data_IF_808610593428
#
_entry.id   IF_808610593428
#
_cell.length_a   1.000
_cell.length_b   1.000
_cell.length_c   1.000
_cell.angle_alpha   90.00
_cell.angle_beta   90.00
_cell.angle_gamma   90.00
#
_symmetry.space_group_name_H-M   'P 1'
#
loop_
_entity.id
_entity.type
_entity.pdbx_description
1 polymer ?
#
# COMPACT_ATOMS: atom_id res chain seq x y z
N UNK A 1 0.48 -12.94 -9.30
CA UNK A 1 1.00 -12.45 -8.42
C UNK A 1 1.53 -11.22 -8.80
N UNK A 2 1.22 -9.74 -8.87
CA UNK A 2 1.62 -8.55 -9.23
C UNK A 2 3.40 -8.57 -8.27
N UNK A 3 3.86 -8.18 -9.17
CA UNK A 3 5.82 -8.11 -8.43
C UNK A 3 5.75 -6.85 -7.93
N UNK A 4 5.69 -6.28 -6.58
CA UNK A 4 5.47 -5.16 -5.84
C UNK A 4 6.66 -5.25 -5.58
N UNK A 5 8.00 -5.36 -5.04
CA UNK A 5 9.11 -5.49 -4.41
C UNK A 5 9.89 -4.56 -5.55
N UNK A 6 10.79 -3.16 -4.22
CA UNK A 6 10.94 -2.44 -4.79
C UNK A 6 10.39 -1.27 -5.68
N UNK A 7 8.80 -1.19 -5.26
CA UNK A 7 7.43 -0.07 -5.98
C UNK A 7 7.47 0.21 -4.41
N UNK A 8 7.76 1.60 -4.74
CA UNK A 8 7.26 2.91 -3.54
C UNK A 8 5.35 3.12 -4.39
N UNK A 9 4.21 3.08 -3.42
CA UNK A 9 3.10 3.06 -3.39
C UNK A 9 2.29 4.55 -2.44
N UNK A 10 2.30 5.46 -2.61
CA UNK A 10 1.59 6.11 -1.97
C UNK A 10 0.02 5.97 -2.11
N UNK A 11 -0.53 6.00 -0.93
CA UNK A 11 -1.95 5.44 -0.38
C UNK A 11 -2.60 7.07 0.16
N UNK A 12 -3.42 7.58 -0.41
CA UNK A 12 -4.11 8.58 -0.26
C UNK A 12 -5.82 8.17 0.34
N UNK A 13 -6.04 8.57 1.89
CA UNK A 13 -7.20 8.32 2.86
C UNK A 13 -6.88 6.49 3.58
N UNK A 14 -5.71 6.68 3.21
CA UNK A 14 -5.34 5.28 3.67
C UNK A 14 -5.37 4.90 4.96
N UNK A 15 -6.13 5.22 6.00
CA UNK A 15 -6.24 5.41 7.37
C UNK A 15 -7.25 4.57 7.70
N UNK A 16 -8.14 3.29 7.18
CA UNK A 16 -9.28 2.84 6.96
C UNK A 16 -9.58 2.24 5.96
N UNK A 17 -10.57 1.84 5.66
CA UNK A 17 -11.68 0.94 5.24
C UNK A 17 -10.84 0.45 3.86
N UNK A 18 -11.02 0.59 2.56
CA UNK A 18 -10.43 -0.04 1.85
C UNK A 18 -9.06 0.37 1.04
N UNK A 19 -8.76 1.45 1.50
CA UNK A 19 -7.51 2.29 1.71
C UNK A 19 -6.67 1.48 2.23
N UNK A 20 -7.01 1.34 3.87
CA UNK A 20 -6.20 0.58 4.66
C UNK A 20 -5.58 -0.95 4.26
N UNK A 21 -6.89 -1.95 3.47
CA UNK A 21 -6.71 -2.55 3.11
C UNK A 21 -5.86 -2.83 1.95
N UNK A 22 -5.89 -2.17 1.06
CA UNK A 22 -4.99 -1.42 -0.19
C UNK A 22 -3.67 -1.55 0.00
N UNK A 23 -3.00 -0.98 1.10
CA UNK A 23 -2.31 -0.37 2.01
C UNK A 23 -1.08 -1.58 2.35
N UNK A 24 -2.14 -2.37 3.03
CA UNK A 24 -1.42 -3.57 3.83
C UNK A 24 -0.79 -4.42 2.47
N UNK A 25 -2.01 -4.63 1.67
CA UNK A 25 -1.71 -5.75 0.74
C UNK A 25 -0.50 -5.52 -0.35
N UNK A 26 -0.18 -4.12 -0.42
CA UNK A 26 1.13 -3.58 -1.26
C UNK A 26 2.08 -3.94 -0.32
N UNK A 27 1.93 -3.47 0.46
CA UNK A 27 3.24 -3.98 1.80
C UNK A 27 3.65 -5.14 2.30
N UNK A 28 2.56 -6.30 1.92
CA UNK A 28 3.03 -7.66 2.48
C UNK A 28 3.25 -8.26 0.67
N UNK A 29 3.08 -7.47 -0.18
CA UNK A 29 4.12 -7.82 -1.99
C UNK A 29 5.32 -7.17 -1.65
N UNK A 30 5.67 -6.50 -1.20
CA UNK A 30 6.72 -6.28 -0.82
C UNK A 30 7.17 -4.81 -1.51
N UNK A 31 6.23 -3.93 -1.19
CA UNK A 31 6.34 -2.48 -1.85
C UNK A 31 6.55 -1.73 -0.69
N UNK A 32 7.49 -0.81 -0.81
CA UNK A 32 7.28 0.88 0.51
C UNK A 32 5.99 1.38 0.39
N UNK A 33 5.52 1.70 1.58
CA UNK A 33 4.10 1.94 1.24
C UNK A 33 4.31 3.52 2.08
N UNK A 34 3.23 4.38 1.72
CA UNK A 34 3.49 5.54 2.32
C UNK A 34 1.65 5.85 2.26
N UNK A 35 1.01 6.32 3.57
CA UNK A 35 -0.42 6.72 3.41
C UNK A 35 -0.30 8.24 4.05
N UNK A 36 -1.28 8.83 3.32
CA UNK A 36 -1.47 10.57 3.14
C UNK A 36 -2.75 10.37 4.10
N UNK A 37 -3.08 11.05 4.80
CA UNK A 37 -4.20 11.79 5.22
C UNK A 37 -5.40 12.14 4.46
#
# INVERSE_FOLDING_TARGET
MADMANRKVLVVGGSSGMGLALARQSLEAGAEVVIAG
#
